data_IF_596122242679
#
_entry.id   IF_596122242679
#
_cell.length_a   1.000
_cell.length_b   1.000
_cell.length_c   1.000
_cell.angle_alpha   90.00
_cell.angle_beta   90.00
_cell.angle_gamma   90.00
#
_symmetry.space_group_name_H-M   'P 1'
#
loop_
_entity.id
_entity.type
_entity.pdbx_description
1 polymer ?
#
# COMPACT_ATOMS: atom_id res chain seq x y z
N UNK A 1 -18.04 -14.31 -25.91
CA UNK A 1 -16.98 -12.84 -25.68
C UNK A 1 -16.20 -13.19 -26.10
N UNK A 2 -14.98 -12.61 -27.03
CA UNK A 2 -13.64 -12.33 -27.36
C UNK A 2 -12.94 -11.57 -26.04
N UNK A 3 -11.75 -12.11 -25.87
CA UNK A 3 -11.58 -10.80 -25.23
C UNK A 3 -10.91 -9.19 -25.30
N UNK A 4 -11.12 -9.76 -26.45
CA UNK A 4 -11.35 -7.52 -27.51
C UNK A 4 -12.57 -7.36 -26.95
N UNK A 5 -13.71 -7.87 -26.84
CA UNK A 5 -14.73 -7.77 -26.64
C UNK A 5 -15.20 -7.68 -24.90
N UNK A 6 -14.84 -8.26 -24.16
CA UNK A 6 -14.44 -7.85 -22.69
C UNK A 6 -13.94 -6.42 -22.42
N UNK A 7 -12.55 -6.27 -23.05
CA UNK A 7 -11.94 -5.17 -22.73
C UNK A 7 -13.21 -3.67 -23.82
N UNK A 8 -13.92 -3.84 -24.27
CA UNK A 8 -14.58 -3.12 -24.88
C UNK A 8 -15.68 -2.68 -24.03
N UNK A 9 -15.90 -3.11 -23.22
CA UNK A 9 -17.01 -2.82 -21.94
C UNK A 9 -16.36 -2.17 -20.84
N UNK A 10 -14.91 -2.49 -20.80
CA UNK A 10 -14.26 -1.77 -19.28
C UNK A 10 -14.36 -0.67 -19.47
N UNK A 11 -15.31 0.01 -17.68
CA UNK A 11 -15.06 1.66 -17.92
C UNK A 11 -13.46 2.01 -17.20
N UNK A 12 -12.86 1.18 -16.46
CA UNK A 12 -11.91 1.63 -15.96
C UNK A 12 -10.73 0.58 -15.73
N UNK A 13 -9.34 1.39 -15.43
CA UNK A 13 -7.88 0.02 -14.99
C UNK A 13 -7.67 0.82 -14.03
N UNK A 14 -7.47 -0.36 -13.29
CA UNK A 14 -6.51 0.16 -11.98
C UNK A 14 -5.14 -0.90 -12.30
N UNK A 15 -3.86 0.24 -12.72
CA UNK A 15 -2.97 0.01 -12.92
C UNK A 15 -1.95 -0.54 -12.04
N UNK A 16 -1.16 -1.50 -11.91
CA UNK A 16 0.16 -1.35 -11.44
C UNK A 16 1.14 -0.16 -11.63
N UNK A 17 2.32 -0.65 -10.99
CA UNK A 17 3.23 0.62 -11.48
C UNK A 17 4.64 0.20 -11.14
N UNK A 18 4.86 -0.49 -10.50
CA UNK A 18 6.47 -0.97 -11.07
C UNK A 18 6.36 -1.78 -11.61
N UNK A 19 6.98 -2.55 -12.80
CA UNK A 19 7.21 -3.31 -13.42
C UNK A 19 6.09 -3.34 -14.56
N UNK A 20 4.80 -2.48 -14.45
CA UNK A 20 3.51 -2.57 -15.31
C UNK A 20 3.79 -1.20 -16.11
N UNK A 21 4.07 0.01 -15.22
CA UNK A 21 3.78 1.56 -16.02
C UNK A 21 5.41 2.02 -16.24
N UNK A 22 5.97 1.98 -15.21
CA UNK A 22 8.35 2.09 -15.09
C UNK A 22 8.65 1.23 -14.24
N UNK A 23 9.63 0.91 -14.86
CA UNK A 23 11.12 0.46 -14.09
C UNK A 23 12.29 1.26 -13.43
N UNK A 24 12.34 1.34 -12.23
CA UNK A 24 13.20 2.37 -11.55
C UNK A 24 12.60 3.74 -11.94
N UNK A 25 13.32 4.28 -12.37
CA UNK A 25 12.95 5.96 -13.04
C UNK A 25 12.55 5.91 -14.81
N UNK A 26 12.19 5.11 -15.28
CA UNK A 26 12.34 5.30 -16.60
C UNK A 26 10.72 4.13 -17.06
N UNK A 27 10.12 5.10 -17.68
CA UNK A 27 8.51 4.57 -18.27
C UNK A 27 9.23 2.94 -19.16
N UNK A 28 7.79 2.12 -18.83
CA UNK A 28 8.03 1.05 -20.23
C UNK A 28 7.06 1.79 -21.34
N UNK A 29 8.00 0.91 -22.47
CA UNK A 29 7.29 1.51 -23.40
C UNK A 29 5.59 1.04 -23.73
N UNK A 30 5.15 2.39 -24.67
CA UNK A 30 3.65 2.53 -24.82
C UNK A 30 3.22 3.24 -23.68
N UNK A 31 3.69 2.99 -22.22
CA UNK A 31 3.09 3.67 -20.95
C UNK A 31 2.38 5.05 -21.04
N UNK A 32 2.92 5.90 -21.46
CA UNK A 32 1.81 6.97 -21.86
C UNK A 32 1.25 7.08 -23.05
N UNK A 33 1.18 6.18 -24.05
CA UNK A 33 0.98 5.93 -25.32
C UNK A 33 -0.82 5.84 -24.75
N UNK A 34 -1.10 4.39 -24.15
CA UNK A 34 -2.15 3.69 -23.29
C UNK A 34 -2.69 4.79 -22.48
N UNK A 35 -2.55 5.42 -21.69
CA UNK A 35 -3.22 6.61 -21.28
C UNK A 35 -3.92 7.66 -21.92
N UNK A 36 -3.28 8.09 -23.01
CA UNK A 36 -3.35 8.61 -24.34
C UNK A 36 -4.43 8.03 -24.76
N UNK A 37 -4.79 6.54 -24.94
CA UNK A 37 -5.63 5.97 -25.09
C UNK A 37 -7.07 5.73 -24.60
N UNK A 38 -6.73 5.43 -22.99
CA UNK A 38 -7.93 5.83 -22.23
C UNK A 38 -8.24 6.81 -22.35
N UNK A 39 -6.97 7.92 -22.19
CA UNK A 39 -8.18 9.01 -22.30
C UNK A 39 -9.18 9.44 -23.29
N UNK A 40 -8.79 9.52 -24.64
CA UNK A 40 -9.07 8.98 -25.75
C UNK A 40 -10.78 8.31 -25.85
N UNK A 41 -10.70 7.46 -25.11
CA UNK A 41 -11.62 6.53 -25.34
C UNK A 41 -13.03 6.78 -24.07
N UNK A 42 -12.12 7.74 -23.12
CA UNK A 42 -13.53 8.76 -22.08
C UNK A 42 -12.94 7.06 -21.09
N UNK A 43 -11.95 6.31 -20.64
CA UNK A 43 -12.14 5.32 -19.88
C UNK A 43 -10.95 5.85 -18.52
N UNK A 44 -11.61 5.74 -17.44
CA UNK A 44 -11.05 6.10 -16.41
C UNK A 44 -9.46 4.87 -15.76
N UNK A 45 -8.67 5.76 -14.86
CA UNK A 45 -7.71 4.98 -15.00
C UNK A 45 -7.22 5.40 -13.49
N UNK A 46 -6.89 4.16 -12.60
CA UNK A 46 -5.84 5.24 -11.33
C UNK A 46 -4.87 3.93 -11.04
N UNK A 47 -4.02 4.42 -10.88
CA UNK A 47 -2.65 4.02 -10.25
C UNK A 47 -2.73 2.98 -9.10
N UNK A 48 -2.71 1.43 -9.15
CA UNK A 48 -2.49 0.95 -7.24
C UNK A 48 -1.32 0.55 -7.43
N UNK A 49 -0.39 0.60 -5.96
CA UNK A 49 0.68 -0.15 -5.58
C UNK A 49 0.33 -0.80 -4.28
N UNK A 50 0.97 -2.04 -3.80
CA UNK A 50 0.93 -2.43 -2.38
C UNK A 50 2.34 -1.91 -1.52
N UNK A 51 3.18 -0.64 -2.24
CA UNK A 51 3.95 -0.31 -1.18
C UNK A 51 3.54 0.55 -0.60
N UNK A 52 3.21 0.79 0.91
CA UNK A 52 2.88 1.48 1.69
C UNK A 52 3.99 1.74 2.72
N UNK A 53 5.46 2.34 1.82
CA UNK A 53 6.49 3.18 2.50
C UNK A 53 6.25 4.17 2.16
N UNK A 54 5.49 4.83 1.34
CA UNK A 54 5.43 6.33 0.56
C UNK A 54 4.00 6.77 0.65
N UNK A 55 3.70 8.21 0.70
CA UNK A 55 3.00 8.31 0.38
C UNK A 55 2.23 8.74 -0.96
N UNK A 56 0.44 8.67 -1.01
CA UNK A 56 0.17 8.53 -2.60
C UNK A 56 1.04 10.00 -3.40
N UNK A 57 0.80 11.13 -2.76
CA UNK A 57 1.98 12.31 -3.40
C UNK A 57 2.42 12.01 -4.19
N UNK A 58 3.98 11.38 -3.38
CA UNK A 58 5.46 11.19 -3.97
C UNK A 58 5.44 10.41 -5.41
N UNK A 59 4.47 9.51 -5.28
CA UNK A 59 4.16 8.38 -6.93
C UNK A 59 3.40 9.74 -7.23
N UNK A 60 2.53 9.89 -7.22
CA UNK A 60 1.89 11.34 -8.28
C UNK A 60 3.17 11.94 -8.93
N UNK A 61 3.78 12.57 -8.00
CA UNK A 61 4.98 13.55 -8.19
C UNK A 61 5.80 12.52 -8.88
N UNK A 62 6.29 11.57 -8.67
CA UNK A 62 7.26 10.72 -9.63
C UNK A 62 6.89 10.34 -10.75
N UNK A 63 5.39 10.28 -11.10
CA UNK A 63 5.00 9.85 -12.55
C UNK A 63 4.76 11.26 -13.30
N UNK A 64 4.34 12.25 -12.49
CA UNK A 64 4.66 13.63 -13.27
C UNK A 64 6.17 13.50 -13.91
N UNK A 65 6.98 13.78 -13.09
CA UNK A 65 8.59 13.71 -13.52
C UNK A 65 8.33 12.61 -14.48
N UNK A 66 8.33 11.38 -14.71
CA UNK A 66 7.98 10.61 -16.00
C UNK A 66 7.43 11.27 -17.03
N UNK A 67 6.94 11.81 -16.74
CA UNK A 67 6.38 12.77 -18.39
C UNK A 67 4.53 12.49 -18.51
N UNK A 68 3.57 12.02 -17.26
CA UNK A 68 2.33 12.11 -16.86
C UNK A 68 1.76 12.88 -15.98
N UNK A 69 1.55 14.37 -16.11
CA UNK A 69 0.75 15.09 -15.04
C UNK A 69 -0.46 13.97 -14.25
N UNK A 70 -0.33 13.67 -13.06
CA UNK A 70 -0.79 12.90 -12.35
C UNK A 70 -1.28 13.84 -11.41
N UNK A 71 -2.63 13.83 -10.27
CA UNK A 71 -2.66 14.06 -9.18
C UNK A 71 -2.49 13.16 -7.96
N UNK A 72 -2.84 13.10 -6.32
CA UNK A 72 -2.35 12.07 -5.93
C UNK A 72 -3.96 11.32 -5.61
N UNK A 73 -5.07 11.85 -6.12
CA UNK A 73 -6.49 10.68 -6.01
C UNK A 73 -6.01 9.80 -7.05
N UNK A 74 -5.81 9.89 -8.18
CA UNK A 74 -5.26 8.90 -9.30
C UNK A 74 -4.17 7.50 -8.77
N UNK A 75 -3.62 7.97 -7.95
CA UNK A 75 -2.93 7.30 -6.87
C UNK A 75 -3.72 6.41 -5.40
N UNK A 76 -3.76 5.05 -5.59
CA UNK A 76 -4.09 4.45 -4.19
C UNK A 76 -2.96 3.27 -3.75
N UNK A 77 -2.29 3.36 -2.65
CA UNK A 77 -1.73 2.98 -1.72
C UNK A 77 -2.25 1.60 -0.90
N UNK A 78 -1.28 0.49 -0.60
CA UNK A 78 -1.78 0.02 0.43
C UNK A 78 -2.39 0.57 1.82
N UNK A 79 -1.44 1.65 2.21
CA UNK A 79 -1.13 2.45 2.99
C UNK A 79 -2.99 3.42 3.20
N UNK A 80 -2.91 4.05 2.18
CA UNK A 80 -4.35 4.62 2.00
C UNK A 80 -5.71 3.85 2.09
N UNK A 81 -5.73 2.26 1.49
CA UNK A 81 -6.56 1.85 1.16
C UNK A 81 -6.83 1.03 2.75
N UNK A 82 -5.71 0.91 3.38
CA UNK A 82 -5.81 0.31 4.73
C UNK A 82 -6.36 1.48 6.12
N UNK A 83 -6.05 2.47 5.27
CA UNK A 83 -6.51 3.83 6.45
C UNK A 83 -8.07 3.92 6.22
N UNK A 84 -8.15 3.86 5.08
CA UNK A 84 -9.86 4.18 4.33
C UNK A 84 -10.72 3.18 4.89
N UNK A 85 -10.18 1.82 4.81
CA UNK A 85 -11.11 0.72 5.78
C UNK A 85 -11.28 0.65 6.68
N UNK A 86 -9.93 1.21 7.44
CA UNK A 86 -10.15 1.64 9.47
C UNK A 86 -10.86 2.40 9.21
N UNK A 87 -11.13 3.39 8.56
CA UNK A 87 -11.37 4.58 9.03
C UNK A 87 -13.39 4.76 9.19
N UNK A 88 -13.58 4.05 7.69
CA UNK A 88 -15.27 3.23 8.21
C UNK A 88 -15.80 3.01 8.76
N UNK A 89 -14.77 1.68 9.37
CA UNK A 89 -14.99 0.45 10.71
C UNK A 89 -14.60 1.41 12.14
N UNK A 90 -13.85 2.28 12.34
CA UNK A 90 -13.76 2.42 13.37
C UNK A 90 -13.06 3.92 13.30
N UNK A 91 -13.59 5.24 13.44
CA UNK A 91 -12.85 6.63 13.14
C UNK A 91 -12.52 6.88 14.46
N UNK A 92 -11.41 7.22 14.19
CA UNK A 92 -10.66 8.41 15.70
C UNK A 92 -9.52 7.42 16.46
N UNK A 93 -10.13 5.90 15.98
CA UNK A 93 -9.20 4.69 16.69
C UNK A 93 -7.70 5.06 17.01
N UNK A 94 -7.26 4.82 18.07
CA UNK A 94 -5.81 4.81 18.82
C UNK A 94 -5.41 3.74 17.55
N UNK A 95 -3.92 3.67 17.05
CA UNK A 95 -3.46 2.81 16.37
C UNK A 95 -1.67 2.41 16.56
N UNK A 96 -1.22 1.75 16.60
CA UNK A 96 0.26 1.44 17.12
C UNK A 96 0.54 1.04 15.57
N UNK A 97 1.50 1.85 14.90
CA UNK A 97 1.47 1.73 13.34
C UNK A 97 3.44 1.13 13.23
N UNK A 98 3.36 0.09 12.76
CA UNK A 98 4.58 -0.19 12.64
C UNK A 98 4.50 0.10 11.02
N UNK A 99 5.19 1.82 10.99
CA UNK A 99 5.24 2.03 9.44
C UNK A 99 6.23 3.64 9.44
N UNK A 100 6.45 3.72 8.39
CA UNK A 100 7.34 4.73 7.61
C UNK A 100 6.95 6.17 8.09
N UNK A 101 7.56 7.19 8.63
CA UNK A 101 6.99 8.53 8.44
C UNK A 101 5.93 9.11 7.93
N UNK A 102 6.14 8.52 6.82
CA UNK A 102 5.04 9.10 5.80
C UNK A 102 4.07 8.20 5.74
N UNK A 103 3.97 7.04 6.28
CA UNK A 103 2.50 6.26 6.35
C UNK A 103 2.07 6.95 7.81
N UNK A 104 2.92 7.21 9.14
CA UNK A 104 2.01 7.95 9.96
C UNK A 104 1.45 9.30 9.66
N UNK A 105 1.83 10.13 8.95
CA UNK A 105 1.26 11.37 8.43
C UNK A 105 0.09 10.88 7.61
N UNK A 106 -0.22 9.72 6.87
CA UNK A 106 -1.18 9.38 6.27
C UNK A 106 -2.34 8.73 7.38
N UNK A 107 -1.91 8.23 8.33
CA UNK A 107 -2.81 7.58 9.01
C UNK A 107 -3.27 8.86 10.17
N UNK A 108 -2.43 9.69 10.61
CA UNK A 108 -2.60 10.96 10.94
C UNK A 108 -3.89 12.06 10.15
N UNK A 109 -3.52 12.09 9.14
CA UNK A 109 -4.90 12.76 7.96
C UNK A 109 -6.21 12.26 7.85
N UNK A 110 -5.85 10.86 8.28
CA UNK A 110 -7.55 10.34 8.18
C UNK A 110 -7.96 9.95 9.41
N UNK A 111 -7.23 10.90 10.36
CA UNK A 111 -7.78 11.21 11.89
C UNK A 111 -7.54 9.79 12.84
N UNK A 112 -6.55 8.96 12.33
CA UNK A 112 -5.92 8.37 13.66
C UNK A 112 -5.64 8.72 14.86
N UNK A 113 -5.63 8.21 16.30
CA UNK A 113 -4.69 8.72 16.88
C UNK A 113 -3.42 8.08 17.39
N UNK A 114 -1.83 8.07 16.84
CA UNK A 114 -0.81 7.25 17.12
C UNK A 114 -0.56 6.77 18.18
N UNK A 115 -0.30 5.94 18.82
CA UNK A 115 -0.05 5.61 19.87
C UNK A 115 0.78 4.35 20.38
N UNK A 116 1.76 4.67 21.40
CA UNK A 116 2.62 3.54 21.90
C UNK A 116 2.70 2.83 22.67
N UNK A 117 1.03 3.32 23.75
CA UNK A 117 0.58 2.55 24.94
C UNK A 117 -0.70 2.43 24.22
N UNK A 118 -1.93 1.30 24.80
CA UNK A 118 -3.22 0.63 24.97
C UNK A 118 -3.87 1.43 23.42
N UNK A 119 -2.96 0.19 22.16
CA UNK A 119 -3.81 0.43 21.05
C UNK A 119 -5.29 -0.10 20.52
N UNK A 120 -6.02 0.22 20.00
CA UNK A 120 -6.86 -0.61 19.69
C UNK A 120 -6.65 -1.57 18.11
N UNK A 121 -5.76 -0.98 17.55
CA UNK A 121 -5.42 -1.74 16.55
C UNK A 121 -3.77 -1.24 16.22
N UNK A 122 -3.10 -2.88 15.61
CA UNK A 122 -2.36 -2.59 15.03
C UNK A 122 -2.24 -2.81 13.69
N UNK A 123 -1.41 -1.86 13.08
CA UNK A 123 -1.05 -1.72 11.50
C UNK A 123 0.74 -2.30 11.45
N UNK A 124 0.76 -3.06 10.62
CA UNK A 124 1.91 -3.67 9.72
C UNK A 124 2.60 -3.04 8.62
N UNK A 125 3.05 -1.98 7.91
CA UNK A 125 3.15 -1.16 6.43
C UNK A 125 4.92 -1.51 6.34
N UNK A 126 4.85 -1.48 5.23
CA UNK A 126 6.37 -1.24 4.60
C UNK A 126 7.00 -0.42 5.34
N UNK A 127 7.92 -0.67 6.52
CA UNK A 127 8.42 0.71 7.44
C UNK A 127 9.91 0.39 6.92
N UNK A 128 10.38 0.87 6.00
CA UNK A 128 11.93 1.38 5.87
C UNK A 128 12.81 1.88 6.58
N UNK A 129 11.96 2.53 7.83
CA UNK A 129 12.90 2.89 9.42
C UNK A 129 12.66 1.70 10.36
N UNK A 130 12.28 0.48 10.17
CA UNK A 130 11.96 -0.55 11.18
C UNK A 130 13.31 -0.58 12.00
N UNK A 131 13.00 -0.79 13.59
CA UNK A 131 13.77 -1.08 14.81
C UNK A 131 13.39 -2.41 15.15
N UNK A 132 14.20 -3.01 15.91
CA UNK A 132 13.45 -3.85 16.61
C UNK A 132 13.08 -4.00 17.82
N UNK A 133 12.76 -2.53 18.45
CA UNK A 133 11.99 -2.00 19.37
C UNK A 133 10.50 -2.20 19.07
N UNK A 134 10.20 -1.48 17.71
CA UNK A 134 9.35 -1.63 16.79
C UNK A 134 8.78 -2.84 16.91
N UNK A 135 9.26 -3.72 16.26
CA UNK A 135 8.92 -5.13 16.05
C UNK A 135 8.73 -5.72 17.70
N UNK A 136 9.45 -5.58 18.09
CA UNK A 136 9.03 -6.09 19.70
C UNK A 136 7.82 -5.55 20.28
N UNK A 137 7.37 -4.07 20.19
CA UNK A 137 6.13 -3.61 20.88
C UNK A 137 4.88 -4.64 20.01
N UNK A 138 5.45 -4.59 19.00
CA UNK A 138 4.30 -4.99 17.70
C UNK A 138 3.81 -6.48 18.85
N UNK A 139 4.52 -7.58 18.43
CA UNK A 139 4.68 -8.96 18.90
C UNK A 139 4.00 -9.11 20.38
N UNK A 140 4.63 -8.08 21.47
CA UNK A 140 3.94 -8.29 22.80
C UNK A 140 2.83 -7.65 22.63
N UNK A 141 1.86 -6.56 22.07
CA UNK A 141 0.66 -6.78 21.61
C UNK A 141 -0.53 -7.61 20.68
N UNK A 142 0.65 -8.39 19.97
CA UNK A 142 0.18 -9.48 19.00
C UNK A 142 -0.28 -10.13 20.10
N UNK A 143 0.62 -10.77 21.00
CA UNK A 143 0.17 -11.65 21.99
C UNK A 143 -1.26 -11.25 23.08
N UNK A 144 -0.56 -9.72 23.03
CA UNK A 144 -2.07 -9.22 23.68
C UNK A 144 -3.40 -9.49 23.36
N UNK A 145 -3.70 -9.98 21.99
CA UNK A 145 -4.78 -9.89 21.66
C UNK A 145 -5.51 -8.87 20.90
N UNK A 146 -4.56 -7.84 20.95
CA UNK A 146 -4.83 -6.54 19.96
C UNK A 146 -5.48 -6.69 18.88
N UNK A 147 -6.52 -6.08 18.18
CA UNK A 147 -6.64 -6.81 16.14
C UNK A 147 -5.25 -6.25 15.51
N UNK A 148 -4.81 -7.04 14.36
CA UNK A 148 -3.25 -7.19 14.10
C UNK A 148 -3.95 -7.15 12.49
N UNK A 149 -3.70 -5.83 11.91
CA UNK A 149 -4.13 -5.85 10.61
C UNK A 149 -2.24 -5.25 9.39
N UNK A 150 -1.99 -6.60 8.73
CA UNK A 150 -0.71 -5.85 7.56
C UNK A 150 -1.43 -5.15 6.49
N UNK A 151 -0.76 -3.82 5.56
CA UNK A 151 -1.06 -3.28 4.63
C UNK A 151 -0.91 -4.49 3.37
N UNK A 152 -0.60 -5.31 3.23
CA UNK A 152 -0.41 -6.13 2.26
C UNK A 152 0.69 -7.22 2.51
N UNK A 153 0.93 -8.30 1.63
CA UNK A 153 1.47 -9.76 2.02
C UNK A 153 2.74 -10.34 1.41
N UNK A 154 3.31 -8.53 0.68
CA UNK A 154 4.49 -9.15 -0.59
C UNK A 154 5.62 -9.20 0.68
N UNK A 155 6.21 -10.44 0.01
CA UNK A 155 7.70 -10.74 0.89
C UNK A 155 8.75 -9.79 0.52
N UNK A 156 8.61 -9.55 -0.89
CA UNK A 156 9.54 -8.49 -1.34
C UNK A 156 9.72 -7.69 -2.05
N UNK A 157 10.23 -6.59 -2.08
CA UNK A 157 10.14 -5.36 -3.05
C UNK A 157 11.32 -5.30 -3.59
N UNK A 158 11.05 -5.78 -5.16
CA UNK A 158 11.81 -5.49 -6.09
C UNK A 158 12.87 -3.74 -6.05
N UNK A 159 13.64 -3.93 -6.19
CA UNK A 159 14.70 -2.82 -6.44
C UNK A 159 15.83 -2.96 -7.27
N UNK A 160 16.38 -1.46 -8.31
CA UNK A 160 17.29 -2.04 -9.43
C UNK A 160 18.94 -3.10 -8.87
N UNK A 161 19.07 -3.11 -7.77
CA UNK A 161 19.93 -3.72 -7.11
C UNK A 161 19.75 -5.16 -6.82
N UNK A 162 18.41 -5.65 -6.76
CA UNK A 162 18.21 -6.54 -6.49
C UNK A 162 16.70 -6.55 -5.13
N UNK A 163 16.55 -7.21 -4.27
CA UNK A 163 15.29 -7.45 -3.80
C UNK A 163 15.20 -6.99 -2.20
N UNK A 164 14.44 -6.03 -1.52
CA UNK A 164 14.58 -5.65 -0.44
C UNK A 164 13.41 -6.36 0.76
N UNK A 165 13.83 -7.19 2.06
CA UNK A 165 12.64 -7.54 2.68
C UNK A 165 11.31 -6.22 2.61
N UNK A 166 9.99 -6.84 2.71
CA UNK A 166 9.17 -6.32 2.65
C UNK A 166 7.49 -6.74 3.65
N UNK A 167 6.72 -6.66 3.88
CA UNK A 167 5.79 -6.62 4.78
C UNK A 167 5.49 -8.15 5.27
N UNK A 168 5.50 -8.89 4.11
CA UNK A 168 5.56 -10.41 4.42
C UNK A 168 6.58 -11.19 4.84
N UNK A 169 7.82 -10.37 4.77
CA UNK A 169 8.98 -11.03 5.58
C UNK A 169 8.82 -11.07 6.89
N UNK A 170 8.06 -9.82 7.32
CA UNK A 170 7.68 -8.69 8.44
C UNK A 170 6.47 -9.74 9.25
N UNK A 171 5.84 -10.17 8.68
CA UNK A 171 5.07 -11.03 8.81
C UNK A 171 4.89 -12.68 9.19
N UNK A 172 6.29 -13.09 8.52
CA UNK A 172 6.42 -14.43 8.91
C UNK A 172 7.05 -13.74 9.87
N UNK A 173 8.14 -13.20 10.39
CA UNK A 173 8.71 -12.66 11.67
C UNK A 173 7.94 -12.95 12.95
N UNK A 174 6.65 -12.17 12.74
CA UNK A 174 5.78 -11.81 13.67
C UNK A 174 5.11 -12.96 14.04
N UNK A 175 4.86 -13.64 13.10
CA UNK A 175 3.74 -15.38 13.10
C UNK A 175 4.92 -16.16 14.10
N UNK A 176 6.39 -16.09 13.48
CA UNK A 176 7.54 -17.22 14.07
C UNK A 176 7.69 -17.04 15.85
N UNK A 177 7.55 -15.38 15.92
CA UNK A 177 7.31 -15.05 17.41
C UNK A 177 6.21 -15.01 18.26
N UNK A 178 4.98 -15.06 17.37
CA UNK A 178 3.80 -14.86 18.32
C UNK A 178 2.50 -16.18 18.16
N UNK A 179 3.37 -17.08 17.35
CA UNK A 179 2.18 -17.77 16.61
C UNK A 179 0.63 -17.13 15.91
N UNK A 180 1.27 -16.17 15.75
CA UNK A 180 -0.79 -15.00 15.05
C UNK A 180 -0.19 -14.74 13.64
N UNK A 181 -1.12 -14.93 12.69
CA UNK A 181 -1.24 -13.89 11.20
C UNK A 181 -2.02 -12.50 11.51
N UNK A 182 -1.68 -11.85 10.46
CA UNK A 182 -2.65 -10.49 10.94
C UNK A 182 -4.23 -11.27 10.62
N UNK A 183 -5.53 -10.84 11.09
CA UNK A 183 -6.92 -10.75 10.80
C UNK A 183 -7.11 -10.29 9.45
N UNK A 184 -6.63 -9.32 8.97
CA UNK A 184 -6.60 -8.67 8.18
C UNK A 184 -5.33 -8.68 6.99
N UNK A 185 -5.18 -8.78 5.72
CA UNK A 185 -4.21 -8.10 4.67
C UNK A 185 -5.03 -7.40 3.49
N UNK A 186 -4.68 -5.89 3.87
CA UNK A 186 -5.73 -5.28 2.79
C UNK A 186 -5.62 -5.38 1.31
N UNK A 187 -4.07 -5.05 0.92
CA UNK A 187 -3.37 -4.97 -0.23
C UNK A 187 -3.84 -6.05 -1.26
N UNK A 188 -3.02 -5.98 -2.54
CA UNK A 188 -3.77 -7.46 -3.84
C UNK A 188 -2.68 -8.15 -3.26
N UNK A 189 -3.27 -9.55 -3.45
CA UNK A 189 -4.33 -9.78 -3.97
C UNK A 189 -5.93 -9.65 -3.48
N UNK A 190 -5.83 -9.06 -2.07
CA UNK A 190 -7.33 -9.03 -1.31
C UNK A 190 -8.39 -8.33 -2.22
N UNK A 191 -9.60 -8.46 -2.33
CA UNK A 191 -11.45 -7.91 -2.82
C UNK A 191 -12.04 -7.03 -1.99
N UNK A 192 -11.20 -6.95 -0.55
CA UNK A 192 -12.12 -6.08 0.33
C UNK A 192 -12.31 -4.10 -0.71
#
# INVERSE_FOLDING_TARGET
>A
MTGIEKLSTVRGFLLDMDGTFYLGDRLLEGALRFIGLLREQKKGFLFLTNNSSKHRRQYAEKISRLGLPLTEELVLTSGEATALYLREQHPGANVFLVGTPSLEDEFRQHGFRLVEQEPQFLVLGFDTTLTYKKLWALCDFVRAGVPYIATHPDFNCPTEKGFMPDVGAMIAFVKAATDREPDLVVGKPNRL
#
